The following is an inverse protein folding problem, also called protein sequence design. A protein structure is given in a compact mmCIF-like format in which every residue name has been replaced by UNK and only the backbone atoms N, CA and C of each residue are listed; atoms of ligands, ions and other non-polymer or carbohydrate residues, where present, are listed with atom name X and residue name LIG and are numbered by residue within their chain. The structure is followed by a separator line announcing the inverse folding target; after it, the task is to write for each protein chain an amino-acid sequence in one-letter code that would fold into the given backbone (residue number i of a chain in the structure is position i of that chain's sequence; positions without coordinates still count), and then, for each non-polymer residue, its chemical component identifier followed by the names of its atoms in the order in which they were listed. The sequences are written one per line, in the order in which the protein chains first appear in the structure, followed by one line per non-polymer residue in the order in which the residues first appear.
data_IF_927792230367
#
_entry.id   IF_927792230367
#
_cell.length_a   1.000
_cell.length_b   1.000
_cell.length_c   1.000
_cell.angle_alpha   90.00
_cell.angle_beta   90.00
_cell.angle_gamma   90.00
#
_symmetry.space_group_name_H-M   'P 1'
#
loop_
_entity.id
_entity.type
_entity.pdbx_description
1 polymer ?
#
# COMPACT_ATOMS: atom_id res chain seq x y z
N UNK A 1 42.16 -26.38 -7.63
CA UNK A 1 41.79 -25.40 -6.94
C UNK A 1 40.74 -24.07 -7.56
N UNK A 2 40.03 -24.59 -6.92
CA UNK A 2 38.34 -23.83 -6.48
C UNK A 2 38.81 -22.59 -6.31
N UNK A 3 39.34 -21.13 -6.60
CA UNK A 3 38.91 -20.69 -6.37
C UNK A 3 37.82 -20.09 -5.27
N UNK A 4 38.11 -20.10 -4.24
CA UNK A 4 36.74 -20.03 -3.17
C UNK A 4 36.24 -17.99 -3.44
N UNK A 5 35.60 -17.96 -3.97
CA UNK A 5 35.22 -16.43 -4.48
C UNK A 5 34.53 -16.11 -3.71
N UNK A 6 35.04 -14.97 -2.77
CA UNK A 6 34.85 -14.67 -1.80
C UNK A 6 33.38 -13.87 -1.93
N UNK A 7 32.07 -14.26 -0.95
CA UNK A 7 30.78 -13.70 -1.28
C UNK A 7 31.19 -11.85 -1.06
N UNK A 8 30.63 -11.28 -2.50
CA UNK A 8 30.62 -9.97 -2.42
C UNK A 8 29.00 -9.60 -1.64
N UNK A 9 29.77 -8.34 -0.70
CA UNK A 9 29.10 -7.58 0.14
C UNK A 9 28.78 -6.74 0.00
N UNK A 10 27.54 -6.08 0.51
CA UNK A 10 27.44 -4.57 0.58
C UNK A 10 27.15 -4.33 2.06
N UNK A 11 26.92 -2.47 1.90
CA UNK A 11 26.49 -1.84 3.55
C UNK A 11 25.21 -1.51 2.36
N UNK A 12 23.78 -1.73 3.59
CA UNK A 12 22.54 -1.48 3.51
C UNK A 12 21.94 -1.16 5.02
N UNK A 13 21.19 -0.47 4.66
CA UNK A 13 20.29 0.28 5.82
C UNK A 13 18.76 0.19 5.68
N UNK A 14 18.20 0.43 6.63
CA UNK A 14 16.95 0.20 6.94
C UNK A 14 16.25 1.27 7.73
N UNK A 15 15.54 2.05 7.53
CA UNK A 15 15.02 2.90 8.48
C UNK A 15 13.71 3.82 8.46
N UNK A 16 13.30 3.48 9.68
CA UNK A 16 11.68 4.08 9.94
C UNK A 16 11.58 5.66 9.44
N UNK A 17 10.30 6.44 9.18
CA UNK A 17 9.63 7.47 8.54
C UNK A 17 10.24 8.84 9.32
N UNK A 18 10.28 8.15 10.97
CA UNK A 18 10.43 9.36 11.94
C UNK A 18 12.12 9.22 12.58
N UNK A 19 12.67 8.07 11.96
CA UNK A 19 14.25 8.38 12.28
C UNK A 19 14.26 7.41 13.48
N UNK A 20 13.15 7.69 14.47
CA UNK A 20 13.88 6.60 15.73
C UNK A 20 13.79 5.31 15.70
N UNK A 21 13.89 4.20 14.63
CA UNK A 21 14.74 3.02 14.56
C UNK A 21 15.34 3.24 13.25
N UNK A 22 16.55 2.96 13.25
CA UNK A 22 17.67 2.56 11.84
C UNK A 22 18.38 1.82 11.92
N UNK A 23 18.51 0.59 11.02
CA UNK A 23 19.45 -0.54 11.17
C UNK A 23 20.61 -0.29 10.06
N UNK A 24 21.91 -0.69 10.21
CA UNK A 24 22.83 -0.84 9.54
C UNK A 24 23.37 -2.14 9.45
N UNK A 25 23.66 -2.76 8.45
CA UNK A 25 24.83 -4.35 8.14
C UNK A 25 25.17 -4.06 7.22
N UNK A 26 26.61 -3.75 6.92
CA UNK A 26 27.64 -3.57 6.29
C UNK A 26 28.32 -4.83 5.44
N UNK A 27 27.98 -5.79 6.16
CA UNK A 27 28.34 -6.98 5.47
C UNK A 27 27.06 -7.78 4.74
N UNK A 28 25.85 -6.86 4.27
CA UNK A 28 25.13 -8.27 3.65
C UNK A 28 25.40 -8.82 1.78
N UNK A 29 25.38 -9.69 2.18
CA UNK A 29 26.01 -10.76 1.26
C UNK A 29 25.10 -10.67 0.15
N UNK A 30 25.51 -10.30 -0.97
CA UNK A 30 24.52 -10.12 -2.54
C UNK A 30 25.25 -11.70 -3.19
N UNK A 31 24.52 -12.58 -4.21
CA UNK A 31 24.63 -13.32 -4.87
C UNK A 31 26.31 -13.00 -5.38
N UNK A 32 26.57 -14.40 -5.93
CA UNK A 32 28.08 -14.11 -6.17
C UNK A 32 27.89 -13.49 -7.96
N UNK A 33 26.94 -14.02 -8.33
CA UNK A 33 26.89 -13.44 -10.25
C UNK A 33 25.50 -12.10 -9.97
N UNK A 34 26.63 -11.30 -10.59
CA UNK A 34 25.62 -10.40 -11.21
C UNK A 34 24.46 -10.58 -12.03
N UNK A 35 24.05 -11.80 -12.48
CA UNK A 35 22.93 -12.46 -13.23
C UNK A 35 21.90 -12.63 -12.45
N UNK A 36 22.11 -12.89 -10.88
CA UNK A 36 21.08 -13.45 -10.08
C UNK A 36 20.82 -12.60 -9.29
N UNK A 37 18.73 -12.18 -9.76
CA UNK A 37 18.82 -11.02 -8.41
C UNK A 37 18.23 -11.63 -7.14
N UNK A 38 17.78 -10.62 -5.97
CA UNK A 38 17.46 -10.96 -5.08
C UNK A 38 16.28 -11.29 -4.98
N UNK A 39 15.73 -12.75 -4.54
CA UNK A 39 14.31 -12.86 -4.82
C UNK A 39 13.43 -12.03 -3.79
N UNK A 40 12.48 -11.27 -4.23
CA UNK A 40 11.47 -10.79 -3.07
C UNK A 40 10.17 -11.17 -3.60
N UNK A 41 9.32 -11.81 -2.22
CA UNK A 41 8.08 -11.64 -2.37
C UNK A 41 7.10 -11.25 -2.13
N UNK A 42 6.38 -10.89 -2.83
CA UNK A 42 5.23 -10.29 -2.82
C UNK A 42 3.78 -10.57 -2.44
N UNK A 43 3.46 -10.77 -1.35
CA UNK A 43 1.98 -10.97 -0.64
C UNK A 43 0.67 -10.29 -1.07
N UNK A 44 -0.17 -10.87 -1.61
CA UNK A 44 -1.54 -9.95 -1.77
C UNK A 44 -2.72 -10.39 -1.00
N UNK A 45 -2.64 -11.53 -0.02
CA UNK A 45 -3.32 -12.00 1.04
C UNK A 45 -4.28 -11.08 1.67
N UNK A 46 -5.11 -10.28 1.95
CA UNK A 46 -5.91 -9.48 2.86
C UNK A 46 -5.01 -9.54 4.21
N UNK A 47 -4.88 -10.34 4.95
CA UNK A 47 -4.05 -10.02 6.23
C UNK A 47 -2.70 -8.85 5.80
N UNK A 48 -2.03 -9.34 5.15
CA UNK A 48 -0.84 -8.51 4.13
C UNK A 48 -1.67 -7.14 3.37
N UNK A 49 -2.74 -6.93 3.10
CA UNK A 49 -3.04 -5.86 2.66
C UNK A 49 -3.55 -5.31 3.93
N UNK A 50 -4.16 -5.66 4.34
CA UNK A 50 -4.79 -4.54 5.62
C UNK A 50 -4.04 -4.77 7.18
N UNK A 51 -2.76 -5.24 6.62
CA UNK A 51 -1.37 -4.52 7.65
C UNK A 51 -1.00 -3.28 6.90
N UNK A 52 -0.19 -3.20 5.49
CA UNK A 52 0.23 -2.26 4.62
C UNK A 52 -0.52 -0.86 4.61
N UNK A 53 -1.98 -1.56 4.16
CA UNK A 53 -2.95 -0.62 3.45
C UNK A 53 -2.72 0.04 2.44
N UNK A 54 -1.82 -0.74 1.72
CA UNK A 54 -1.61 -1.21 -0.16
C UNK A 54 -1.95 -2.42 -0.23
N UNK A 55 -2.80 -2.04 -1.90
CA UNK A 55 -3.09 -3.32 -2.46
C UNK A 55 -2.00 -4.56 -2.57
N UNK A 56 -1.17 -4.95 -1.51
CA UNK A 56 0.01 -5.86 -1.42
C UNK A 56 0.46 -5.94 -0.13
N UNK A 57 0.97 -6.54 0.31
CA UNK A 57 2.18 -6.83 1.34
C UNK A 57 3.45 -6.39 1.07
N UNK A 58 4.45 -6.16 2.08
CA UNK A 58 5.51 -5.27 1.88
C UNK A 58 6.77 -6.29 1.00
N UNK A 59 7.08 -6.47 0.54
CA UNK A 59 8.12 -6.99 -0.48
C UNK A 59 9.47 -7.24 0.47
N UNK A 60 9.43 -8.57 1.35
CA UNK A 60 10.07 -8.72 2.07
C UNK A 60 12.03 -9.24 1.57
N UNK A 61 12.43 -8.61 2.20
CA UNK A 61 14.13 -9.24 1.71
C UNK A 61 14.70 -9.96 3.12
N UNK A 62 15.81 -11.78 2.92
CA UNK A 62 15.85 -11.96 3.81
C UNK A 62 17.41 -10.90 4.51
N UNK A 63 17.22 -10.66 5.56
CA UNK A 63 18.33 -9.90 6.28
C UNK A 63 18.97 -10.18 7.00
N UNK A 64 18.36 -11.89 8.09
CA UNK A 64 19.27 -12.29 8.91
C UNK A 64 18.26 -13.66 8.80
N UNK A 65 19.18 -14.69 8.98
CA UNK A 65 18.61 -16.28 9.57
C UNK A 65 19.25 -16.72 10.50
N UNK A 66 20.08 -15.96 11.60
CA UNK A 66 20.32 -16.29 13.08
C UNK A 66 19.55 -15.68 13.93
N UNK A 67 20.18 -16.51 15.42
CA UNK A 67 19.56 -15.96 16.50
C UNK A 67 20.36 -14.77 16.86
N UNK A 68 21.55 -14.44 17.01
CA UNK A 68 22.04 -13.50 16.72
C UNK A 68 22.03 -12.12 16.81
N UNK A 69 20.44 -11.85 15.74
CA UNK A 69 19.63 -10.70 15.49
C UNK A 69 18.53 -10.35 16.31
N UNK A 70 18.19 -10.95 17.21
CA UNK A 70 17.36 -10.98 18.04
C UNK A 70 17.42 -10.13 19.33
N UNK A 71 18.70 -9.67 19.91
CA UNK A 71 18.77 -8.47 20.60
C UNK A 71 18.81 -7.27 20.02
N UNK A 72 18.73 -7.37 18.83
CA UNK A 72 19.17 -5.76 18.03
C UNK A 72 17.46 -5.62 17.72
N UNK A 73 16.39 -6.06 17.96
CA UNK A 73 14.94 -6.05 17.88
C UNK A 73 14.08 -6.52 19.08
N UNK A 74 14.81 -6.46 20.29
CA UNK A 74 14.62 -6.85 22.07
C UNK A 74 13.32 -5.35 22.36
N UNK A 75 12.15 -5.69 22.73
CA UNK A 75 11.94 -4.83 23.41
C UNK A 75 11.53 -4.57 24.58
N UNK A 76 12.64 -5.12 25.33
CA UNK A 76 13.13 -4.92 26.88
C UNK A 76 13.74 -3.88 27.16
N UNK A 77 14.33 -3.39 25.65
CA UNK A 77 14.57 -1.99 26.01
C UNK A 77 13.71 -1.27 25.88
N UNK A 78 12.80 -0.16 25.67
CA UNK A 78 12.10 0.86 26.04
C UNK A 78 11.79 1.43 24.97
N UNK A 79 12.63 1.01 24.10
CA UNK A 79 13.09 2.09 23.21
C UNK A 79 13.41 1.21 21.53
N UNK A 80 12.53 -0.20 21.82
CA UNK A 80 12.88 -1.21 20.60
C UNK A 80 11.48 -0.82 19.72
N UNK A 81 11.09 -1.39 18.31
CA UNK A 81 10.57 -1.93 17.72
C UNK A 81 9.03 -2.59 18.44
N UNK A 82 7.36 -1.77 17.76
CA UNK A 82 6.46 -2.88 18.56
C UNK A 82 6.44 -4.02 17.22
N UNK A 83 5.89 -5.60 18.14
CA UNK A 83 5.84 -6.24 17.58
C UNK A 83 3.93 -6.63 17.77
N UNK A 84 3.73 -7.33 16.64
CA UNK A 84 2.59 -7.53 16.28
C UNK A 84 2.28 -8.77 15.43
N UNK A 85 2.27 -10.17 16.39
CA UNK A 85 1.58 -11.35 15.63
C UNK A 85 0.48 -11.01 14.78
N UNK A 86 0.94 -11.60 13.29
CA UNK A 86 0.24 -11.91 11.89
C UNK A 86 -0.87 -12.74 12.05
N UNK A 87 0.47 -13.90 12.32
CA UNK A 87 -0.41 -15.24 12.67
C UNK A 87 1.10 -16.35 13.16
N UNK A 88 0.36 -17.50 13.33
CA UNK A 88 1.49 -18.61 14.23
C UNK A 88 2.44 -17.88 14.24
N UNK A 89 3.68 -18.35 13.20
CA UNK A 89 4.75 -17.94 12.50
C UNK A 89 5.19 -16.79 12.13
N UNK A 90 4.48 -15.69 12.01
CA UNK A 90 4.61 -14.80 11.75
C UNK A 90 4.26 -13.17 12.56
N UNK A 91 5.50 -12.29 12.56
CA UNK A 91 5.80 -11.12 13.72
C UNK A 91 5.97 -10.15 13.05
N UNK A 92 5.23 -8.85 12.84
CA UNK A 92 5.48 -7.75 12.32
C UNK A 92 6.25 -6.79 13.53
N UNK A 93 7.53 -6.17 12.99
CA UNK A 93 8.40 -5.56 14.27
C UNK A 93 7.79 -3.57 13.02
N UNK A 94 7.56 -3.11 13.98
CA UNK A 94 7.07 -2.01 13.79
C UNK A 94 7.62 -0.88 14.24
N UNK A 95 7.69 0.64 13.65
CA UNK A 95 7.72 1.89 14.73
C UNK A 95 6.71 2.41 15.38
N UNK A 96 6.70 2.18 16.67
CA UNK A 96 5.17 2.68 17.54
C UNK A 96 5.25 4.23 17.79
N UNK A 97 6.10 5.10 16.75
CA UNK A 97 6.12 6.79 16.74
C UNK A 97 5.68 7.12 15.20
N UNK A 98 5.74 6.31 14.22
CA UNK A 98 5.29 6.86 12.50
C UNK A 98 4.83 5.17 12.04
N UNK A 99 4.81 4.18 12.56
CA UNK A 99 4.31 3.10 12.13
C UNK A 99 4.70 2.40 11.18
N UNK A 100 5.88 2.96 10.68
CA UNK A 100 6.49 2.27 9.56
C UNK A 100 7.36 0.58 9.94
N UNK A 101 6.36 -0.47 9.02
CA UNK A 101 6.85 -1.73 8.95
C UNK A 101 8.91 -1.79 8.78
N UNK A 102 8.95 -2.30 9.47
CA UNK A 102 10.43 -2.38 9.84
C UNK A 102 11.23 -4.28 9.23
N UNK A 103 10.25 -5.05 9.82
CA UNK A 103 10.58 -6.11 9.63
C UNK A 103 9.65 -7.00 10.00
N UNK A 104 9.68 -8.66 9.71
CA UNK A 104 8.75 -9.49 9.77
C UNK A 104 9.49 -10.67 10.01
N UNK A 105 9.26 -11.19 11.25
CA UNK A 105 9.91 -12.12 11.99
C UNK A 105 9.65 -13.35 11.29
N UNK A 106 9.73 -14.14 11.05
CA UNK A 106 9.45 -15.43 10.66
C UNK A 106 9.82 -17.02 11.05
N UNK A 107 9.47 -17.66 11.58
CA UNK A 107 9.67 -18.91 12.95
C UNK A 107 9.03 -20.12 12.25
N UNK A 108 8.37 -20.30 10.98
CA UNK A 108 8.35 -21.38 10.53
C UNK A 108 9.03 -22.46 9.65
N UNK A 109 10.36 -22.28 10.51
CA UNK A 109 10.95 -23.61 9.69
C UNK A 109 11.60 -24.38 10.48
N UNK A 110 10.27 -25.41 10.60
CA UNK A 110 10.74 -26.23 11.93
C UNK A 110 12.16 -27.40 11.62
N UNK A 111 12.36 -27.57 10.32
CA UNK A 111 13.45 -27.82 10.10
C UNK A 111 15.05 -27.93 10.52
N UNK A 112 14.80 -26.25 10.52
CA UNK A 112 16.23 -25.65 10.59
C UNK A 112 15.80 -25.11 12.38
N UNK A 113 14.90 -24.67 12.88
CA UNK A 113 14.82 -23.72 14.56
C UNK A 113 15.27 -22.27 13.95
N UNK A 114 15.73 -21.98 12.66
CA UNK A 114 16.20 -20.76 12.67
C UNK A 114 15.38 -19.90 12.61
N UNK A 115 15.04 -18.67 13.27
CA UNK A 115 14.37 -17.63 13.21
C UNK A 115 15.15 -16.73 12.10
N UNK A 116 14.05 -16.40 11.47
CA UNK A 116 14.42 -15.77 10.05
C UNK A 116 13.46 -14.11 10.36
N UNK A 117 14.89 -12.72 9.72
CA UNK A 117 14.14 -11.64 9.74
C UNK A 117 14.24 -11.21 8.29
N UNK A 118 12.91 -10.88 8.10
CA UNK A 118 12.71 -10.34 6.92
C UNK A 118 13.01 -8.67 7.31
N UNK A 119 13.37 -7.98 6.25
CA UNK A 119 13.07 -6.26 6.05
C UNK A 119 12.19 -6.53 5.15
N UNK A 120 11.71 -5.17 5.98
CA UNK A 120 10.03 -4.45 4.88
C UNK A 120 11.02 -3.90 3.47
N UNK A 121 10.66 -3.99 2.19
CA UNK A 121 11.40 -3.07 1.27
C UNK A 121 11.26 -1.65 1.47
N UNK A 122 10.10 -1.14 2.15
CA UNK A 122 9.60 0.22 1.66
C UNK A 122 10.81 0.82 2.67
N UNK A 123 11.32 0.40 3.71
CA UNK A 123 12.53 1.10 4.78
C UNK A 123 13.58 0.91 4.35
N UNK A 124 13.72 0.51 3.04
CA UNK A 124 15.00 0.19 2.70
C UNK A 124 15.77 1.52 2.16
N UNK A 125 17.09 2.19 2.35
CA UNK A 125 17.82 3.28 2.07
C UNK A 125 17.87 3.07 0.05
N UNK A 126 18.27 4.38 -0.45
CA UNK A 126 18.69 4.44 -1.81
C UNK A 126 19.32 3.96 -2.33
N UNK A 127 20.71 4.37 -1.00
CA UNK A 127 22.14 3.95 -1.55
C UNK A 127 22.39 2.66 -1.74
N UNK A 128 21.86 1.67 -2.00
CA UNK A 128 22.12 0.58 -2.36
C UNK A 128 22.09 0.05 -3.32
N UNK A 129 22.41 0.84 -4.43
CA UNK A 129 22.42 1.14 -5.97
C UNK A 129 23.07 -0.04 -6.54
N UNK A 130 23.65 -1.30 -6.44
CA UNK A 130 23.87 -2.72 -6.47
C UNK A 130 22.78 -3.59 -6.17
N UNK A 131 22.17 -3.48 -5.55
CA UNK A 131 20.97 -4.28 -5.24
C UNK A 131 19.93 -4.24 -6.87
N UNK A 132 20.27 -6.15 -7.01
CA UNK A 132 19.01 -6.01 -8.18
C UNK A 132 17.97 -7.36 -7.44
N UNK A 133 17.03 -6.86 -7.50
CA UNK A 133 15.74 -6.96 -6.84
C UNK A 133 14.93 -8.35 -7.90
N UNK A 134 14.59 -8.94 -7.91
CA UNK A 134 13.71 -10.44 -8.74
C UNK A 134 12.09 -9.98 -8.00
N UNK A 135 11.03 -8.88 -8.68
CA UNK A 135 10.33 -8.96 -8.43
C UNK A 135 8.89 -9.84 -8.47
N UNK A 136 8.85 -10.58 -9.39
CA UNK A 136 8.09 -11.55 -10.19
C UNK A 136 7.63 -12.50 -9.46
N UNK A 137 7.43 -12.63 -7.79
CA UNK A 137 7.16 -13.67 -7.47
C UNK A 137 6.04 -13.43 -6.60
N UNK A 138 4.81 -14.16 -6.69
CA UNK A 138 3.18 -13.16 -6.26
C UNK A 138 2.57 -14.38 -5.86
N UNK A 139 2.03 -14.08 -4.44
CA UNK A 139 1.99 -15.27 -3.55
C UNK A 139 0.26 -14.74 -2.88
N UNK A 140 -0.53 -15.34 -2.98
CA UNK A 140 -2.17 -15.41 -2.77
C UNK A 140 -3.20 -14.47 -3.26
N UNK A 141 -2.48 -14.84 -5.11
CA UNK A 141 -3.13 -13.43 -5.59
C UNK A 141 -4.96 -13.87 -5.73
N UNK A 142 -5.43 -15.01 -5.56
CA UNK A 142 -6.84 -15.41 -5.55
C UNK A 142 -7.69 -14.32 -4.31
N UNK A 143 -6.97 -14.45 -3.48
CA UNK A 143 -7.54 -13.59 -2.12
C UNK A 143 -7.75 -11.96 -3.08
N UNK A 144 -7.27 -11.35 -3.35
CA UNK A 144 -7.86 -10.29 -4.09
C UNK A 144 -9.14 -10.12 -4.79
N UNK A 145 -10.02 -11.40 -5.18
CA UNK A 145 -10.62 -11.93 -6.36
C UNK A 145 -10.93 -10.85 -7.52
N UNK A 146 -10.36 -9.75 -7.69
CA UNK A 146 -10.59 -9.08 -8.54
C UNK A 146 -9.24 -8.86 -9.32
N UNK A 147 -8.08 -9.07 -8.59
CA UNK A 147 -6.94 -9.07 -9.35
C UNK A 147 -5.56 -7.88 -8.34
N UNK A 148 -6.57 -7.17 -7.58
CA UNK A 148 -5.72 -6.63 -6.86
C UNK A 148 -4.90 -5.37 -7.61
N UNK A 149 -3.28 -5.10 -7.14
CA UNK A 149 -2.45 -4.90 -7.71
C UNK A 149 -1.66 -5.59 -8.60
N UNK A 150 -2.04 -7.41 -8.68
CA UNK A 150 -0.98 -8.13 -9.59
C UNK A 150 -0.82 -7.87 -10.48
N UNK A 151 -1.70 -7.09 -11.41
CA UNK A 151 -1.73 -6.96 -12.86
C UNK A 151 -0.74 -5.77 -12.83
N UNK A 152 -0.22 -5.18 -12.43
CA UNK A 152 0.68 -3.96 -12.33
C UNK A 152 2.12 -4.25 -12.16
N UNK A 153 2.31 -5.19 -11.35
CA UNK A 153 3.54 -5.40 -10.92
C UNK A 153 4.14 -7.02 -10.87
N UNK A 154 3.31 -7.90 -12.17
CA UNK A 154 3.69 -8.79 -12.30
C UNK A 154 5.20 -9.10 -13.44
N UNK A 155 5.65 -8.28 -13.73
CA UNK A 155 7.34 -8.26 -14.98
C UNK A 155 6.63 -8.50 -15.73
N UNK A 156 6.99 -7.46 -16.88
CA UNK A 156 6.08 -8.57 -18.50
C UNK A 156 6.87 -9.34 -19.02
N UNK A 157 7.58 -10.40 -18.42
CA UNK A 157 8.59 -11.74 -18.64
C UNK A 157 8.71 -12.97 -17.70
N UNK A 158 7.52 -13.49 -17.03
CA UNK A 158 7.38 -14.81 -16.52
C UNK A 158 7.77 -15.01 -15.18
N UNK A 159 7.14 -13.83 -14.79
CA UNK A 159 7.19 -13.93 -13.03
C UNK A 159 6.25 -14.54 -12.31
N UNK A 160 6.46 -15.65 -11.50
CA UNK A 160 5.45 -16.66 -11.38
C UNK A 160 4.16 -16.14 -9.93
N UNK A 161 2.98 -16.63 -10.27
CA UNK A 161 1.87 -15.94 -9.80
C UNK A 161 1.22 -17.35 -9.06
N UNK A 162 0.52 -17.12 -7.56
CA UNK A 162 0.30 -18.09 -7.00
C UNK A 162 -1.01 -17.71 -6.91
N UNK A 163 -2.54 -18.62 -6.81
CA UNK A 163 -3.69 -18.06 -6.28
C UNK A 163 -3.33 -18.00 -4.66
N UNK A 164 -2.72 -19.89 -3.92
CA UNK A 164 -2.40 -19.22 -2.60
C UNK A 164 -0.90 -19.51 -2.38
N UNK A 165 -0.36 -20.20 -1.90
CA UNK A 165 0.80 -20.39 -1.11
C UNK A 165 1.96 -20.93 -2.60
N UNK A 166 2.71 -20.37 -2.43
CA UNK A 166 3.88 -20.06 -3.55
C UNK A 166 4.50 -21.07 -3.99
N UNK A 167 4.40 -22.25 -4.80
CA UNK A 167 5.04 -23.38 -5.18
C UNK A 167 4.01 -24.53 -4.60
N UNK A 168 3.06 -24.25 -4.04
CA UNK A 168 2.36 -25.51 -3.56
C UNK A 168 0.60 -25.30 -3.80
N UNK A 169 -0.02 -23.95 -4.25
CA UNK A 169 -1.44 -23.72 -4.93
C UNK A 169 -0.94 -23.80 -6.28
N UNK A 170 -1.89 -23.40 -7.36
CA UNK A 170 -2.74 -23.28 -8.50
C UNK A 170 -1.96 -22.04 -8.74
N UNK A 171 -1.02 -22.11 -10.00
CA UNK A 171 -0.10 -21.48 -10.48
C UNK A 171 -0.71 -20.68 -11.85
N UNK A 172 -0.90 -19.48 -11.45
CA UNK A 172 -2.11 -18.23 -12.87
C UNK A 172 -0.76 -18.09 -13.94
N UNK A 173 -1.14 -18.71 -14.71
CA UNK A 173 -1.00 -17.89 -16.52
C UNK A 173 -1.31 -16.71 -16.86
N UNK A 174 -0.78 -16.01 -17.42
CA UNK A 174 -1.19 -14.50 -17.56
C UNK A 174 -2.00 -13.43 -16.82
N UNK A 175 -3.18 -12.77 -16.71
CA UNK A 175 -3.60 -12.10 -15.57
C UNK A 175 -4.75 -12.76 -14.98
N UNK A 176 -4.63 -12.27 -13.88
CA UNK A 176 -5.48 -12.73 -12.70
C UNK A 176 -6.39 -11.44 -12.14
N UNK A 177 -7.65 -11.94 -12.07
CA UNK A 177 -8.26 -12.73 -13.05
C UNK A 177 -8.16 -13.03 -14.38
N UNK A 178 -8.85 -13.72 -15.34
CA UNK A 178 -8.84 -13.38 -16.90
C UNK A 178 -9.52 -12.38 -17.16
N UNK A 179 -8.80 -11.12 -18.27
CA UNK A 179 -9.83 -10.29 -18.81
C UNK A 179 -10.64 -9.88 -19.20
N UNK A 180 -11.26 -11.46 -19.70
CA UNK A 180 -12.34 -11.25 -20.35
C UNK A 180 -13.59 -11.19 -18.68
N UNK A 181 -13.09 -11.99 -17.65
CA UNK A 181 -14.11 -12.02 -16.52
C UNK A 181 -13.98 -10.46 -15.84
N UNK A 182 -12.41 -9.86 -16.29
CA UNK A 182 -12.59 -7.82 -15.39
C UNK A 182 -13.41 -7.35 -15.88
N UNK A 183 -13.72 -7.55 -17.32
CA UNK A 183 -14.47 -6.49 -18.49
C UNK A 183 -15.96 -7.13 -17.81
N UNK A 184 -16.48 -7.94 -18.28
CA UNK A 184 -17.94 -8.43 -17.91
C UNK A 184 -18.20 -7.96 -16.30
N UNK A 185 -17.67 -7.86 -15.20
CA UNK A 185 -17.55 -7.90 -13.86
C UNK A 185 -18.18 -6.47 -13.66
N UNK A 186 -17.33 -5.09 -14.50
CA UNK A 186 -17.16 -4.19 -14.47
C UNK A 186 -18.72 -3.42 -15.06
N UNK A 187 -18.85 -4.22 -15.66
CA UNK A 187 -20.38 -3.98 -16.87
C UNK A 187 -21.49 -3.90 -15.38
N UNK A 188 -21.19 -5.29 -15.05
CA UNK A 188 -22.33 -5.84 -14.15
C UNK A 188 -22.46 -4.55 -12.88
N UNK A 189 -21.36 -4.08 -12.63
CA UNK A 189 -20.70 -3.52 -10.98
C UNK A 189 -21.69 -2.07 -10.45
N UNK A 190 -22.80 -2.24 -9.72
CA UNK A 190 -23.32 -1.38 -9.05
C UNK A 190 -22.27 -0.93 -8.28
N UNK A 191 -22.53 0.64 -8.18
CA UNK A 191 -21.62 1.27 -6.67
C UNK A 191 -22.49 0.81 -5.03
N UNK A 192 -20.86 0.39 -4.30
CA UNK A 192 -21.31 0.03 -3.47
C UNK A 192 -21.82 0.78 -2.39
N UNK A 193 -23.29 0.98 -1.28
CA UNK A 193 -23.89 1.77 -0.52
C UNK A 193 -22.92 2.54 0.20
N UNK A 194 -22.27 1.51 0.91
CA UNK A 194 -20.80 1.45 1.93
C UNK A 194 -19.78 0.51 2.21
N UNK A 195 -18.31 0.73 1.37
CA UNK A 195 -17.40 -0.49 1.54
C UNK A 195 -16.87 -0.48 2.96
N UNK A 196 -16.15 -1.45 3.82
CA UNK A 196 -16.03 -1.15 5.39
C UNK A 196 -14.24 -0.65 5.10
N UNK A 197 -14.01 0.00 5.68
CA UNK A 197 -12.56 0.23 5.68
C UNK A 197 -12.01 -0.35 7.33
N UNK A 198 -11.00 -1.04 7.11
CA UNK A 198 -10.55 -2.10 8.56
C UNK A 198 -9.28 -2.10 8.72
N UNK A 199 -8.94 -2.45 9.45
CA UNK A 199 -7.05 -3.31 9.44
C UNK A 199 -7.07 -4.45 10.18
N UNK A 200 -5.93 -4.86 9.71
CA UNK A 200 -5.44 -6.65 10.42
C UNK A 200 -6.52 -6.78 11.46
N UNK A 201 -5.90 -6.16 12.67
CA UNK A 201 -6.33 -6.27 14.14
C UNK A 201 -8.02 -5.59 14.58
N UNK A 202 -8.79 -4.99 13.55
CA UNK A 202 -9.73 -4.61 13.51
C UNK A 202 -10.33 -3.55 14.50
N UNK A 203 -8.93 -3.32 15.28
CA UNK A 203 -8.81 -1.44 16.31
C UNK A 203 -9.37 -0.73 15.17
N UNK A 204 -9.02 -0.32 14.32
CA UNK A 204 -9.60 0.64 13.26
C UNK A 204 -10.43 0.00 12.22
N UNK A 205 -11.78 0.43 12.27
CA UNK A 205 -13.12 -0.17 11.78
C UNK A 205 -13.95 0.67 11.86
N UNK A 206 -13.97 1.73 10.76
CA UNK A 206 -14.69 2.49 9.75
C UNK A 206 -15.60 2.04 8.29
N UNK A 207 -16.27 3.12 7.81
CA UNK A 207 -16.94 2.92 6.71
C UNK A 207 -16.85 4.14 5.43
N UNK A 208 -16.66 4.03 4.57
CA UNK A 208 -16.95 4.76 3.13
C UNK A 208 -18.06 4.95 2.65
N UNK A 209 -18.98 5.82 2.74
CA UNK A 209 -20.26 5.99 2.36
C UNK A 209 -20.00 5.94 0.98
N UNK A 210 -19.97 5.38 -0.04
CA UNK A 210 -19.48 5.54 -1.37
C UNK A 210 -20.88 5.98 -2.20
N UNK A 211 -21.98 5.30 -2.06
CA UNK A 211 -23.56 5.67 -2.46
C UNK A 211 -23.87 6.61 -2.26
N UNK A 212 -23.68 7.60 -1.03
CA UNK A 212 -23.67 8.73 -0.80
C UNK A 212 -22.90 10.05 -1.37
N UNK A 213 -21.80 9.65 -1.30
CA UNK A 213 -20.88 10.44 -2.28
C UNK A 213 -21.36 10.42 -3.37
N UNK A 214 -21.54 9.49 -4.30
CA UNK A 214 -21.89 9.28 -5.92
C UNK A 214 -23.15 9.85 -5.93
N UNK A 215 -23.86 9.83 -4.88
CA UNK A 215 -25.80 10.44 -5.56
C UNK A 215 -24.92 11.97 -5.14
N UNK A 216 -24.33 12.72 -4.00
CA UNK A 216 -23.86 14.35 -3.70
C UNK A 216 -23.45 14.56 -5.33
N UNK A 217 -22.46 14.13 -5.69
CA UNK A 217 -21.48 14.24 -6.90
C UNK A 217 -22.58 14.30 -7.73
N UNK A 218 -23.20 13.11 -8.33
CA UNK A 218 -24.02 13.47 -9.09
C UNK A 218 -25.40 14.17 -9.24
N UNK A 219 -25.87 14.94 -7.87
CA UNK A 219 -26.24 15.77 -7.76
C UNK A 219 -25.33 17.13 -8.14
N UNK A 220 -24.32 17.25 -8.15
CA UNK A 220 -23.50 18.22 -8.09
C UNK A 220 -23.32 18.87 -9.85
N UNK A 221 -23.07 17.79 -10.48
CA UNK A 221 -23.35 17.78 -11.51
C UNK A 221 -24.14 18.23 -12.34
N UNK A 222 -25.30 17.38 -11.95
CA UNK A 222 -26.89 17.64 -12.81
C UNK A 222 -26.99 19.13 -12.35
N UNK A 223 -26.49 19.84 -11.41
CA UNK A 223 -26.57 20.77 -10.70
C UNK A 223 -25.49 22.29 -12.06
N UNK A 224 -24.41 21.80 -12.37
CA UNK A 224 -23.71 22.35 -13.05
C UNK A 224 -22.33 22.48 -12.03
N UNK A 225 -22.47 22.37 -11.10
CA UNK A 225 -21.53 22.57 -9.94
C UNK A 225 -20.24 21.85 -10.42
N UNK A 226 -18.96 22.37 -10.25
CA UNK A 226 -17.62 22.19 -10.37
C UNK A 226 -17.60 20.53 -8.84
N UNK A 227 -17.03 19.33 -9.59
CA UNK A 227 -16.52 18.67 -9.17
C UNK A 227 -15.22 18.57 -8.38
N UNK A 228 -15.29 17.95 -7.22
CA UNK A 228 -13.81 17.78 -6.52
C UNK A 228 -12.93 17.14 -7.87
N UNK A 229 -11.77 17.74 -7.80
CA UNK A 229 -10.43 17.31 -8.49
C UNK A 229 -10.00 15.51 -8.86
N UNK A 230 -10.84 15.05 -7.55
CA UNK A 230 -10.36 13.59 -7.41
C UNK A 230 -11.88 13.09 -7.76
N UNK A 231 -12.71 13.89 -8.12
CA UNK A 231 -14.21 12.74 -8.69
C UNK A 231 -13.90 12.84 -10.41
N UNK A 232 -14.26 11.21 -10.50
CA UNK A 232 -14.60 10.89 -11.95
C UNK A 232 -15.96 11.46 -13.05
N UNK A 233 -15.73 12.31 -13.46
CA UNK A 233 -17.32 13.02 -13.94
C UNK A 233 -17.65 12.30 -14.77
N UNK A 234 -17.99 11.01 -15.24
CA UNK A 234 -18.26 10.24 -15.74
C UNK A 234 -19.00 9.07 -15.36
N UNK A 235 -18.78 8.79 -13.60
CA UNK A 235 -19.25 7.80 -12.98
C UNK A 235 -19.22 8.26 -11.25
N UNK A 236 -18.84 9.48 -11.32
CA UNK A 236 -19.14 9.83 -10.17
C UNK A 236 -18.06 9.27 -9.01
N UNK A 237 -17.51 8.26 -9.38
CA UNK A 237 -16.72 7.44 -8.18
C UNK A 237 -15.19 8.07 -7.80
N UNK A 238 -14.49 7.84 -7.15
CA UNK A 238 -13.43 8.62 -6.34
C UNK A 238 -12.28 7.84 -7.04
N UNK A 239 -11.07 9.17 -7.20
CA UNK A 239 -9.70 8.59 -8.03
C UNK A 239 -9.24 7.70 -7.49
N UNK A 240 -8.62 6.38 -7.61
CA UNK A 240 -7.68 5.52 -7.35
C UNK A 240 -5.99 6.07 -7.95
N UNK A 241 -4.93 6.40 -6.76
CA UNK A 241 -3.86 6.65 -7.73
C UNK A 241 -2.65 5.81 -7.41
N UNK A 242 -1.41 6.15 -7.54
CA UNK A 242 -0.10 5.33 -8.05
C UNK A 242 0.48 6.43 -6.87
N UNK A 243 1.63 5.84 -5.77
CA UNK A 243 1.93 7.00 -5.25
C UNK A 243 3.30 6.10 -4.72
N UNK A 244 4.55 7.13 -5.44
CA UNK A 244 6.06 6.29 -5.15
C UNK A 244 6.58 7.20 -4.20
N UNK A 245 6.19 8.13 -3.52
CA UNK A 245 6.81 9.11 -2.78
C UNK A 245 7.59 8.06 -0.87
N UNK A 246 8.92 8.89 -1.22
CA UNK A 246 9.31 8.43 0.21
C UNK A 246 9.19 7.99 1.36
N UNK A 247 8.34 9.70 1.89
CA UNK A 247 7.23 9.15 3.02
C UNK A 247 6.26 8.02 2.96
N UNK A 248 5.40 8.18 1.72
CA UNK A 248 4.48 6.96 1.84
C UNK A 248 4.92 5.36 1.95
N UNK A 249 6.20 4.79 1.00
CA UNK A 249 7.02 3.99 1.30
C UNK A 249 7.39 3.63 2.50
N UNK A 250 8.07 5.13 2.89
CA UNK A 250 8.53 4.65 4.74
C UNK A 250 7.37 4.29 5.37
N UNK A 251 6.02 4.81 5.13
CA UNK A 251 5.01 4.78 6.07
C UNK A 251 4.67 3.28 6.34
N UNK A 252 4.51 3.00 5.19
CA UNK A 252 3.63 1.46 4.60
C UNK A 252 4.45 0.27 4.69
N UNK A 253 5.87 0.55 4.25
CA UNK A 253 6.82 -0.37 4.27
C UNK A 253 6.75 -1.00 2.59
N UNK A 254 5.55 -0.59 1.77
CA UNK A 254 5.81 -1.11 0.41
C UNK A 254 6.78 -0.10 -0.39
N UNK A 255 6.40 0.05 -2.00
CA UNK A 255 7.87 0.35 -2.50
C UNK A 255 6.67 1.38 -3.66
N UNK A 256 5.35 0.90 -4.14
CA UNK A 256 4.17 1.96 -4.63
C UNK A 256 2.87 1.63 -3.86
N UNK A 257 2.45 2.85 -2.99
CA UNK A 257 1.50 2.99 -2.39
C UNK A 257 0.29 3.26 -2.88
N UNK A 258 -1.32 3.06 -2.76
CA UNK A 258 -2.38 3.01 -3.13
C UNK A 258 -3.39 3.55 -2.84
N UNK A 259 -3.44 5.43 -3.00
CA UNK A 259 -4.57 6.00 -2.36
C UNK A 259 -5.56 5.94 -3.04
N UNK A 260 -6.94 6.63 -2.20
CA UNK A 260 -8.03 7.20 -2.82
C UNK A 260 -8.44 8.13 -2.22
N UNK A 261 -9.48 8.81 -2.58
CA UNK A 261 -9.96 10.16 -1.83
C UNK A 261 -11.03 10.09 -1.39
N UNK A 262 -11.78 10.60 -0.46
CA UNK A 262 -12.71 11.08 0.16
C UNK A 262 -12.80 12.11 0.91
N UNK A 263 -13.99 12.86 0.62
CA UNK A 263 -14.53 14.15 2.01
C UNK A 263 -14.94 13.58 3.40
N UNK A 264 -14.20 13.80 4.38
CA UNK A 264 -14.37 13.18 5.57
C UNK A 264 -15.88 13.08 5.72
N UNK A 265 -16.52 13.80 5.66
CA UNK A 265 -18.59 14.06 5.94
C UNK A 265 -18.93 12.37 5.04
N UNK A 266 -18.00 11.75 4.05
CA UNK A 266 -18.42 10.25 3.84
C UNK A 266 -17.80 9.48 4.79
N UNK A 267 -17.34 9.18 5.42
CA UNK A 267 -16.32 8.34 6.27
C UNK A 267 -17.57 9.09 7.74
N UNK A 268 -17.52 7.31 8.32
CA UNK A 268 -18.01 7.15 9.42
C UNK A 268 -17.82 5.74 10.25
N UNK A 269 -18.17 5.74 11.51
CA UNK A 269 -17.80 4.52 12.36
C UNK A 269 -19.02 3.58 12.20
N UNK A 270 -17.72 2.14 11.64
CA UNK A 270 -18.42 1.01 11.17
C UNK A 270 -19.78 0.42 11.85
N UNK A 271 -19.83 1.06 13.58
CA UNK A 271 -20.53 0.53 14.45
C UNK A 271 -21.84 1.48 14.32
N UNK A 272 -21.84 1.90 13.47
CA UNK A 272 -23.11 3.41 12.97
C UNK A 272 -23.31 4.22 14.09
N UNK A 273 -22.19 4.77 15.33
CA UNK A 273 -22.13 6.08 16.28
C UNK A 273 -22.15 7.17 15.16
N UNK A 274 -22.40 8.34 15.84
CA UNK A 274 -22.74 9.36 14.64
C UNK A 274 -21.02 9.91 15.71
N UNK A 275 -20.94 11.39 14.53
CA UNK A 275 -20.11 12.18 14.84
C UNK A 275 -18.51 12.10 14.94
N UNK A 276 -18.20 11.02 13.49
CA UNK A 276 -17.55 11.20 12.77
C UNK A 276 -16.62 12.54 12.11
N UNK A 277 -15.99 12.64 12.59
CA UNK A 277 -14.70 14.36 11.93
C UNK A 277 -15.13 14.95 11.01
N UNK A 278 -15.44 16.03 10.56
CA UNK A 278 -15.94 16.85 9.53
C UNK A 278 -14.80 17.48 8.63
N UNK A 279 -13.54 17.18 9.28
CA UNK A 279 -12.37 18.10 8.98
C UNK A 279 -11.32 17.48 9.32
N UNK A 280 -9.85 17.86 8.66
CA UNK A 280 -8.70 16.99 9.48
C UNK A 280 -8.37 17.87 10.42
N UNK A 281 -8.71 19.05 10.63
CA UNK A 281 -8.50 19.73 12.36
C UNK A 281 -9.10 18.74 12.89
N UNK A 282 -10.54 18.41 13.05
CA UNK A 282 -11.34 17.89 13.74
C UNK A 282 -10.79 16.30 14.10
N UNK A 283 -10.36 15.51 13.24
CA UNK A 283 -9.72 14.13 12.93
C UNK A 283 -8.67 14.21 13.97
N UNK A 284 -7.44 15.24 13.62
CA UNK A 284 -6.40 15.18 14.35
C UNK A 284 -6.77 15.71 15.95
N UNK A 285 -7.47 16.63 16.93
CA UNK A 285 -8.20 16.68 17.91
C UNK A 285 -8.45 16.02 18.65
N UNK A 286 -9.41 15.05 17.77
CA UNK A 286 -10.07 13.71 18.19
C UNK A 286 -9.23 12.93 18.38
N UNK A 287 -8.17 12.07 17.84
CA UNK A 287 -7.27 11.00 17.77
C UNK A 287 -6.81 11.21 18.89
N UNK A 288 -5.99 12.90 18.90
CA UNK A 288 -4.68 13.43 19.91
C UNK A 288 -5.50 13.28 21.78
N UNK A 289 -6.95 13.19 21.75
CA UNK A 289 -8.11 13.57 22.65
C UNK A 289 -7.98 11.94 23.25
N UNK A 290 -8.38 10.92 22.14
CA UNK A 290 -8.22 9.43 22.67
C UNK A 290 -6.89 9.20 23.16
N UNK A 291 -5.82 9.67 22.19
CA UNK A 291 -4.51 8.97 22.95
C UNK A 291 -4.10 9.16 24.18
N UNK A 292 -4.53 10.32 24.87
CA UNK A 292 -4.46 10.67 25.92
C UNK A 292 -4.48 9.84 27.39
N UNK A 293 -5.39 8.68 27.13
CA UNK A 293 -5.76 7.73 28.43
C UNK A 293 -5.12 6.66 28.24
N UNK A 294 -3.69 6.51 27.08
CA UNK A 294 -3.08 5.19 26.51
C UNK A 294 -2.96 4.79 25.63
N UNK A 295 -2.30 3.45 25.26
CA UNK A 295 -2.20 2.75 24.11
C UNK A 295 -4.17 2.42 23.15
N UNK A 296 -4.57 3.31 22.64
CA UNK A 296 -6.03 3.16 22.21
C UNK A 296 -6.48 2.43 22.09
N UNK A 297 -7.27 2.17 23.30
CA UNK A 297 -8.62 1.07 23.12
C UNK A 297 -10.13 2.42 22.94
N UNK A 298 -9.88 3.38 22.45
CA UNK A 298 -10.83 4.34 22.80
C UNK A 298 -12.34 3.64 21.87
N UNK A 299 -13.16 3.72 22.41
CA UNK A 299 -14.32 3.04 21.94
C UNK A 299 -14.85 3.44 20.66
N UNK A 300 -14.62 4.79 19.89
CA UNK A 300 -15.04 5.26 18.79
C UNK A 300 -13.41 4.70 18.07
N UNK A 301 -12.73 5.55 18.26
CA UNK A 301 -11.30 5.42 17.38
C UNK A 301 -10.78 4.36 17.63
N UNK A 302 -11.00 3.74 18.82
CA UNK A 302 -10.47 2.16 18.40
C UNK A 302 -8.93 2.15 18.72
N UNK A 303 -7.86 1.87 17.76
CA UNK A 303 -6.68 1.92 17.38
C UNK A 303 -6.16 2.84 17.06
N UNK A 304 -6.88 3.59 16.35
CA UNK A 304 -6.24 4.76 15.15
C UNK A 304 -5.12 5.36 15.82
N UNK A 305 -4.17 6.13 15.33
CA UNK A 305 -3.45 6.98 16.02
C UNK A 305 -2.36 7.83 14.98
N UNK A 306 -2.34 8.80 15.08
CA UNK A 306 -1.74 9.64 13.97
C UNK A 306 0.04 10.30 14.61
N UNK A 307 0.37 11.05 13.55
CA UNK A 307 1.86 11.41 13.25
C UNK A 307 2.09 12.08 12.42
N UNK A 308 2.33 13.39 12.63
CA UNK A 308 3.04 14.56 12.14
C UNK A 308 4.29 14.14 11.10
N UNK A 309 4.29 14.21 10.06
CA UNK A 309 5.37 13.64 9.05
C UNK A 309 6.17 15.29 8.59
N UNK A 310 5.30 16.55 8.75
CA UNK A 310 5.70 17.97 8.80
C UNK A 310 4.52 18.64 9.07
N UNK A 311 4.53 20.00 9.36
CA UNK A 311 3.67 20.66 9.93
C UNK A 311 2.20 20.79 9.44
N UNK A 312 2.37 20.40 8.19
CA UNK A 312 1.36 20.31 7.41
C UNK A 312 0.97 18.98 6.98
N UNK A 313 1.05 18.16 7.64
CA UNK A 313 0.81 16.59 7.12
C UNK A 313 0.78 15.96 8.25
N UNK A 314 -0.70 15.08 8.13
CA UNK A 314 -1.18 13.88 9.33
C UNK A 314 -1.29 12.60 8.52
N UNK A 315 -0.36 11.94 9.22
CA UNK A 315 -0.73 10.35 9.05
C UNK A 315 -1.30 9.83 9.86
N UNK A 316 -2.05 8.89 9.35
CA UNK A 316 -3.32 8.28 10.88
C UNK A 316 -2.79 6.51 10.47
N UNK A 317 -2.78 5.88 11.15
CA UNK A 317 -2.33 4.14 11.60
C UNK A 317 -3.06 3.83 12.64
N UNK A 318 -3.21 2.37 12.00
CA UNK A 318 -3.09 1.21 13.65
C UNK A 318 -2.14 1.27 14.75
N UNK A 319 -1.80 1.96 15.86
CA UNK A 319 -1.36 1.66 16.76
C UNK A 319 -0.59 0.21 17.08
N UNK A 320 -1.60 -0.88 16.84
CA UNK A 320 -1.78 -1.90 17.09
C UNK A 320 -1.15 -2.85 16.25
N UNK A 321 -1.39 -2.93 14.57
CA UNK A 321 -0.84 -3.78 13.96
C UNK A 321 -0.30 -2.79 12.48
N UNK A 322 0.23 -1.62 12.66
CA UNK A 322 1.06 -0.54 12.24
C UNK A 322 0.22 -0.48 10.44
N UNK A 323 -0.82 -0.50 10.46
CA UNK A 323 -1.90 -0.10 9.16
C UNK A 323 -2.09 1.28 8.81
N UNK A 324 -1.67 1.42 7.55
CA UNK A 324 -1.90 2.31 7.34
C UNK A 324 -3.52 3.20 6.95
N UNK A 325 -3.56 4.32 7.52
CA UNK A 325 -5.31 4.30 7.30
C UNK A 325 -5.49 5.77 6.49
N UNK A 326 -5.25 6.70 6.36
CA UNK A 326 -5.56 8.08 6.09
C UNK A 326 -4.14 9.13 6.06
N UNK A 327 -3.47 9.85 5.18
CA UNK A 327 -2.72 10.89 5.07
C UNK A 327 -3.82 12.64 4.59
N UNK A 328 -3.43 13.08 5.25
CA UNK A 328 -4.42 14.08 5.43
C UNK A 328 -3.15 15.56 5.36
N UNK A 329 -3.87 16.91 4.69
CA UNK A 329 -3.15 17.89 4.53
C UNK A 329 -3.91 18.70 5.09
N UNK A 330 -3.33 20.12 5.41
CA UNK A 330 -3.91 21.21 6.09
C UNK A 330 -4.39 21.92 4.95
N UNK A 331 -4.01 22.48 3.75
CA UNK A 331 -4.47 22.42 2.37
C UNK A 331 -5.72 22.17 1.98
N UNK A 332 -6.20 20.37 2.33
CA UNK A 332 -7.73 20.17 1.80
C UNK A 332 -8.21 19.55 3.22
N UNK A 333 -8.98 20.38 3.88
CA UNK A 333 -9.00 20.39 5.27
C UNK A 333 -10.26 19.17 5.32
N UNK A 334 -11.18 19.24 4.08
CA UNK A 334 -12.36 18.18 4.13
C UNK A 334 -11.77 16.86 3.76
N UNK A 335 -10.47 16.71 2.94
CA UNK A 335 -10.60 15.42 2.36
C UNK A 335 -9.41 15.01 3.19
N UNK A 336 -9.84 13.35 2.67
CA UNK A 336 -8.84 12.33 3.81
C UNK A 336 -8.56 11.55 2.54
N UNK A 337 -7.34 11.21 2.34
CA UNK A 337 -6.33 10.08 1.43
C UNK A 337 -6.77 8.96 1.76
N UNK A 338 -7.49 8.10 1.80
CA UNK A 338 -7.96 6.69 2.01
C UNK A 338 -7.13 5.39 1.91
N UNK A 339 -6.12 4.81 2.48
CA UNK A 339 -5.48 3.63 2.06
C UNK A 339 -5.78 2.25 1.30
N UNK A 340 -6.14 2.56 0.11
CA UNK A 340 -7.14 1.44 -0.52
C UNK A 340 -6.89 -0.12 0.29
N UNK A 341 -6.00 -0.42 0.47
CA UNK A 341 -5.75 -1.58 0.68
C UNK A 341 -6.31 -2.11 2.76
N UNK A 342 -7.35 -1.26 2.82
CA UNK A 342 -8.06 -1.43 3.96
C UNK A 342 -9.55 -1.36 3.22
N UNK A 343 -9.81 -1.16 2.20
CA UNK A 343 -11.37 -1.73 1.56
C UNK A 343 -11.25 -3.00 1.30
N UNK A 344 -12.46 -3.37 2.04
CA UNK A 344 -13.35 -4.58 2.16
C UNK A 344 -14.14 -4.72 1.34
N UNK A 345 -14.40 -4.12 0.11
CA UNK A 345 -15.24 -4.28 -0.83
C UNK A 345 -15.36 -5.39 -1.77
N UNK A 346 -17.08 -5.82 -1.74
CA UNK A 346 -17.57 -6.93 -2.67
C UNK A 346 -16.72 -7.61 -3.60
N UNK A 347 -16.21 -6.74 -4.15
CA UNK A 347 -15.62 -7.22 -5.96
C UNK A 347 -14.25 -7.12 -5.52
N UNK A 348 -13.56 -6.48 -4.40
CA UNK A 348 -12.16 -7.10 -4.54
C UNK A 348 -11.29 -5.81 -4.04
N UNK A 349 -10.17 -6.01 -4.10
CA UNK A 349 -8.79 -5.05 -3.73
C UNK A 349 -8.35 -3.82 -4.03
N UNK A 350 -8.97 -3.38 -5.73
CA UNK A 350 -9.04 -2.29 -6.36
C UNK A 350 -10.57 -1.76 -5.34
N UNK A 351 -11.65 -2.61 -5.78
CA UNK A 351 -12.48 -1.89 -5.03
C UNK A 351 -13.74 -0.75 -6.38
N UNK A 352 -13.43 -1.45 -7.21
CA UNK A 352 -13.65 -0.57 -9.08
C UNK A 352 -15.44 -0.12 -8.75
N UNK A 353 -15.60 -1.01 -8.05
CA UNK A 353 -17.11 -0.55 -7.46
C UNK A 353 -17.39 1.01 -6.79
N UNK A 354 -16.44 1.02 -6.18
CA UNK A 354 -16.21 2.57 -5.69
C UNK A 354 -15.26 3.88 -6.16
N UNK A 355 -14.22 2.87 -6.53
CA UNK A 355 -12.48 3.88 -7.52
C UNK A 355 -13.29 3.58 -8.53
N UNK A 356 -12.33 4.97 -9.03
CA UNK A 356 -11.98 4.97 -10.44
C UNK A 356 -11.03 5.40 -10.74
N UNK A 357 -9.68 4.33 -11.24
CA UNK A 357 -8.77 4.19 -11.27
C UNK A 357 -8.07 4.66 -12.96
N UNK A 358 -7.18 5.67 -12.55
CA UNK A 358 -6.40 6.18 -14.33
C UNK A 358 -5.88 4.87 -14.91
N UNK A 359 -5.45 4.12 -14.34
CA UNK A 359 -4.79 2.56 -14.80
C UNK A 359 -4.04 2.97 -16.07
N UNK A 360 -2.88 3.86 -15.56
CA UNK A 360 -1.81 4.50 -16.01
C UNK A 360 -1.10 5.60 -15.93
N UNK A 361 -0.32 6.40 -16.88
CA UNK A 361 0.15 7.51 -16.64
C UNK A 361 1.31 7.70 -15.92
N UNK A 362 1.95 8.94 -15.19
CA UNK A 362 3.02 8.90 -14.22
C UNK A 362 2.64 8.42 -12.64
N UNK A 363 4.06 7.82 -12.07
CA UNK A 363 3.37 7.39 -10.87
C UNK A 363 3.48 8.56 -10.07
N UNK A 364 2.59 8.96 -8.98
CA UNK A 364 2.77 10.11 -8.46
C UNK A 364 4.56 10.98 -7.27
N UNK A 365 4.69 11.48 -7.22
CA UNK A 365 6.30 11.58 -6.92
C UNK A 365 7.47 10.86 -7.55
N UNK A 366 7.57 10.04 -8.61
CA UNK A 366 8.19 8.99 -8.85
C UNK A 366 9.99 9.99 -9.02
N UNK A 367 9.94 10.88 -9.14
CA UNK A 367 11.31 11.46 -8.63
C UNK A 367 12.21 10.83 -7.26
N UNK A 368 11.01 10.16 -6.64
CA UNK A 368 11.20 9.75 -5.34
C UNK A 368 12.36 8.49 -5.28
N UNK A 369 11.96 7.98 -6.76
CA UNK A 369 11.86 6.52 -7.00
C UNK A 369 13.01 6.34 -7.93
N UNK A 370 13.33 7.48 -8.38
CA UNK A 370 14.56 7.46 -9.90
C UNK A 370 15.83 7.55 -8.73
N UNK A 371 16.93 7.04 -10.03
CA UNK A 371 17.76 7.45 -9.61
C UNK A 371 18.60 6.40 -8.68
N UNK A 372 18.00 5.56 -7.62
CA UNK A 372 17.36 4.48 -7.11
C UNK A 372 17.85 3.11 -7.41
N UNK A 373 17.73 2.12 -6.78
CA UNK A 373 17.54 0.54 -7.25
C UNK A 373 16.42 0.32 -7.48
N UNK A 374 15.18 1.27 -7.46
CA UNK A 374 13.76 1.24 -7.69
C UNK A 374 13.04 1.43 -8.44
N UNK A 375 13.97 2.12 -9.66
CA UNK A 375 13.78 2.73 -11.01
C UNK A 375 13.51 2.07 -11.57
N UNK A 376 14.04 0.45 -11.67
CA UNK A 376 13.55 -0.77 -12.78
C UNK A 376 12.22 -0.80 -12.03
N UNK A 377 11.95 -0.78 -11.09
CA UNK A 377 10.42 -1.21 -10.64
C UNK A 377 9.33 0.05 -10.87
N UNK A 378 9.62 1.51 -11.07
CA UNK A 378 8.74 2.10 -11.35
C UNK A 378 8.72 2.11 -13.05
N UNK A 379 9.39 1.81 -13.85
CA UNK A 379 9.49 2.35 -15.42
C UNK A 379 8.72 0.82 -15.61
N UNK A 380 9.15 -0.52 -14.77
CA UNK A 380 8.08 -1.72 -14.75
C UNK A 380 6.41 -1.25 -14.81
N UNK A 381 6.10 -1.12 -13.35
CA UNK A 381 4.45 -0.60 -13.00
C UNK A 381 3.94 0.58 -14.10
N UNK A 382 5.03 1.55 -14.27
CA UNK A 382 4.07 2.17 -15.34
C UNK A 382 3.83 1.70 -16.67
N UNK A 383 4.47 1.13 -17.34
CA UNK A 383 4.08 0.10 -18.39
C UNK A 383 3.31 -0.98 -18.31
N UNK A 384 3.78 -1.79 -17.18
CA UNK A 384 2.54 -2.76 -17.26
C UNK A 384 0.89 -2.52 -16.84
N UNK A 385 1.02 -1.65 -16.21
CA UNK A 385 -0.36 -0.57 -16.06
C UNK A 385 -0.91 0.10 -17.01
N UNK A 386 0.09 0.36 -18.24
CA UNK A 386 -0.51 1.00 -19.61
C UNK A 386 -1.00 -0.18 -20.22
N UNK A 387 -0.20 -1.39 -20.33
CA UNK A 387 -0.61 -2.25 -20.95
C UNK A 387 -1.68 -2.90 -20.92
N UNK A 388 -2.04 -3.00 -19.50
CA UNK A 388 -2.98 -4.36 -19.03
C UNK A 388 -4.13 -3.46 -19.01
N UNK A 389 -4.41 -1.38 -18.80
CA UNK A 389 -5.28 -0.73 -19.52
C UNK A 389 -6.07 -0.95 -20.88
N UNK A 390 -5.07 -0.83 -21.59
CA UNK A 390 -5.08 -0.92 -23.30
C UNK A 390 -6.01 -2.23 -23.24
N UNK A 391 -5.34 -3.43 -22.91
CA UNK A 391 -5.93 -4.58 -23.18
C UNK A 391 -7.04 -4.94 -22.25
N UNK A 392 -7.75 -4.38 -21.33
CA UNK A 392 -8.56 -3.96 -20.73
C UNK A 392 -9.66 -3.05 -21.78
N UNK A 393 -9.52 -2.37 -22.70
CA UNK A 393 -10.05 -1.80 -23.59
C UNK A 393 -10.80 -0.51 -23.22
N UNK A 394 -9.54 0.40 -22.10
CA UNK A 394 -9.70 1.77 -22.18
C UNK A 394 -8.32 2.46 -23.00
N UNK A 395 -8.36 3.04 -23.90
CA UNK A 395 -6.82 3.09 -24.84
C UNK A 395 -5.97 4.79 -24.55
N UNK A 396 -7.09 5.31 -23.18
CA UNK A 396 -6.47 6.42 -22.92
C UNK A 396 -7.21 6.28 -21.05
N UNK A 397 -6.51 7.15 -20.35
CA UNK A 397 -6.79 7.20 -19.12
C UNK A 397 -7.79 8.15 -18.73
N UNK A 398 -8.91 8.07 -17.90
CA UNK A 398 -9.80 9.73 -17.86
C UNK A 398 -9.93 10.69 -17.88
N UNK A 399 -8.71 10.71 -17.03
CA UNK A 399 -7.61 12.11 -16.63
C UNK A 399 -7.51 13.02 -18.10
N UNK A 400 -6.99 12.03 -18.85
CA UNK A 400 -6.02 12.45 -19.92
C UNK A 400 -7.61 12.52 -20.97
N UNK A 401 -8.55 11.87 -21.05
CA UNK A 401 -9.55 11.99 -21.35
C UNK A 401 -10.15 13.71 -21.66
N UNK A 402 -10.57 13.98 -20.06
CA UNK A 402 -10.96 15.53 -19.69
C UNK A 402 -9.95 16.35 -20.07
N UNK A 403 -8.82 16.18 -19.51
CA UNK A 403 -7.83 16.99 -19.70
C UNK A 403 -7.75 17.64 -21.58
N UNK A 404 -7.94 16.73 -22.09
CA UNK A 404 -8.19 16.91 -23.88
C UNK A 404 -9.13 17.64 -24.19
N UNK A 405 -10.48 16.99 -23.92
CA UNK A 405 -11.76 18.11 -24.32
C UNK A 405 -11.44 19.12 -23.33
N UNK A 406 -10.62 19.37 -22.43
CA UNK A 406 -10.90 21.01 -21.69
C UNK A 406 -10.30 21.82 -22.67
N UNK A 407 -9.23 21.14 -22.80
CA UNK A 407 -7.63 21.80 -24.36
C UNK A 407 -8.43 22.08 -25.25
N UNK A 408 -9.69 21.83 -25.73
CA UNK A 408 -10.42 21.44 -27.32
C UNK A 408 -11.32 22.55 -27.09
N UNK A 409 -12.08 22.67 -25.71
CA UNK A 409 -12.89 23.88 -25.84
C UNK A 409 -12.04 24.58 -25.37
N UNK A 410 -11.26 25.09 -24.97
CA UNK A 410 -10.38 26.11 -24.63
C UNK A 410 -9.88 26.85 -26.08
N UNK A 411 -9.55 26.28 -27.24
CA UNK A 411 -8.62 26.21 -28.17
C UNK A 411 -7.34 26.23 -28.43
N UNK A 412 -7.01 25.62 -26.89
CA UNK A 412 -5.95 25.30 -27.17
C UNK A 412 -5.29 23.67 -27.45
N UNK A 413 -5.46 23.26 -29.19
CA UNK A 413 -4.78 22.72 -30.08
C UNK A 413 -3.27 22.52 -29.50
N UNK A 414 -2.59 21.35 -29.02
CA UNK A 414 -1.12 21.66 -29.37
C UNK A 414 -0.54 21.65 -30.34
#
# INVERSE_FOLDING_TARGET
MEEETNPQTIRISAQCLCKTHTYIKDDFVIPHDSSEPIKAITCHCDSCRHITGALTGSRAILWSDNEESDWMFDSSHNWGPRRYTISNHMTLLFCWKCSSPLFVVDTSSEETQKIRYWVCSGVLGKEMTRLKVDWGTHVYVGNTKDGGGVNWFSGDSGGKKWLGKGGMSEEVKGYWPPLEAQKKKVEEEEVEEEVRLKCHCGGVNLVVKAGEAKREFEKQASEGKELPWFVDPRNHKSLGVFDGCDSCRLQSGVEIFNWTFFLLKHIGFADGKEGFPLTTAELKAAVQEAERDGPNEDEKFGTLAWYASSDDVQRYFCSRCAACVFYCVDDRPDIADVAVGLLDAKDGARAESIISWEFGGKIGWREDMGMSWRENLLYMVEKEVEEWREKRGYPKGWRRIVGEEKAAKEGKSE
#
